data_IF_548706749769
#
_entry.id   IF_548706749769
#
_cell.length_a   1.000
_cell.length_b   1.000
_cell.length_c   1.000
_cell.angle_alpha   90.00
_cell.angle_beta   90.00
_cell.angle_gamma   90.00
#
_symmetry.space_group_name_H-M   'P 1'
#
loop_
_entity.id
_entity.type
_entity.pdbx_description
1 polymer ?
#
# COMPACT_ATOMS: atom_id res chain seq x y z
N UNK A 1 -12.76 5.52 11.33
CA UNK A 1 -11.34 5.70 11.27
C UNK A 1 -11.17 6.49 10.21
N UNK A 2 -11.09 7.87 10.60
CA UNK A 2 -11.06 9.17 10.24
C UNK A 2 -9.30 8.93 9.33
N UNK A 3 -9.02 8.08 8.50
CA UNK A 3 -8.09 8.37 7.53
C UNK A 3 -8.12 9.41 6.93
N UNK A 4 -7.70 10.62 7.29
CA UNK A 4 -7.70 12.32 6.67
C UNK A 4 -6.38 11.67 5.60
N UNK A 5 -6.51 11.31 4.27
CA UNK A 5 -5.80 11.42 3.24
C UNK A 5 -5.84 13.03 2.58
N UNK A 6 -5.51 13.90 2.89
CA UNK A 6 -5.61 14.75 1.81
C UNK A 6 -4.60 14.56 0.57
N UNK A 7 -5.68 15.10 -0.41
CA UNK A 7 -5.39 14.64 -1.71
C UNK A 7 -4.01 15.60 -2.39
N UNK A 8 -2.65 15.25 -3.02
CA UNK A 8 -1.84 15.86 -3.72
C UNK A 8 -3.09 16.45 -4.71
N UNK A 9 -2.35 17.96 -5.34
CA UNK A 9 -3.23 18.68 -6.09
C UNK A 9 -2.58 17.95 -7.49
N UNK A 10 -3.45 18.08 -8.45
CA UNK A 10 -3.58 18.24 -9.92
C UNK A 10 -2.05 16.95 -10.51
N UNK A 11 -3.04 16.02 -11.12
CA UNK A 11 -2.30 15.81 -12.34
C UNK A 11 -3.22 16.08 -13.18
N UNK A 12 -3.04 16.95 -14.47
CA UNK A 12 -3.17 17.65 -15.80
C UNK A 12 -3.44 16.62 -16.64
N UNK A 13 -4.94 16.23 -17.29
CA UNK A 13 -5.23 15.42 -18.43
C UNK A 13 -4.98 15.60 -19.78
N UNK A 14 -3.77 15.06 -20.26
CA UNK A 14 -3.25 15.30 -21.92
C UNK A 14 -4.68 13.75 -22.21
N UNK A 15 -5.47 14.41 -22.97
CA UNK A 15 -5.83 13.62 -23.91
C UNK A 15 -5.30 13.51 -25.22
N UNK A 16 -4.87 12.33 -25.81
CA UNK A 16 -4.68 12.24 -26.73
C UNK A 16 -5.73 10.95 -27.83
N UNK A 17 -6.02 12.28 -29.00
CA UNK A 17 -6.75 11.28 -29.72
C UNK A 17 -6.17 10.25 -30.27
N UNK A 18 -6.55 9.07 -30.62
CA UNK A 18 -5.76 7.91 -32.14
C UNK A 18 -7.05 7.45 -32.49
N UNK A 19 -7.39 8.08 -33.73
CA UNK A 19 -8.27 7.79 -34.94
C UNK A 19 -7.81 6.11 -34.72
N UNK A 20 -8.86 5.72 -35.24
CA UNK A 20 -9.57 4.46 -35.94
C UNK A 20 -8.91 4.32 -37.10
N UNK A 21 -8.37 2.90 -37.84
CA UNK A 21 -7.87 2.38 -39.56
C UNK A 21 -8.44 1.21 -39.14
N UNK A 22 -9.84 0.62 -39.01
CA UNK A 22 -9.81 -0.87 -39.73
C UNK A 22 -9.12 -1.35 -40.81
N UNK A 23 -8.88 -2.57 -41.26
CA UNK A 23 -9.36 -3.23 -42.25
C UNK A 23 -9.26 -4.66 -41.94
N UNK A 24 -9.90 -5.41 -43.07
CA UNK A 24 -10.61 -7.39 -42.63
C UNK A 24 -9.42 -7.52 -43.57
N UNK A 25 -9.76 -8.91 -43.04
CA UNK A 25 -10.07 -10.28 -43.47
C UNK A 25 -9.46 -11.71 -43.18
N UNK A 26 -10.32 -12.29 -42.79
CA UNK A 26 -10.79 -13.69 -43.24
C UNK A 26 -9.72 -14.63 -42.70
N UNK A 27 -9.46 -15.95 -42.13
CA UNK A 27 -9.97 -17.17 -42.46
C UNK A 27 -9.62 -18.47 -41.09
N UNK A 28 -10.74 -18.78 -40.90
CA UNK A 28 -10.38 -20.22 -40.33
C UNK A 28 -9.27 -20.68 -39.39
N UNK A 29 -9.72 -21.66 -38.44
CA UNK A 29 -10.50 -22.53 -37.60
C UNK A 29 -9.21 -23.28 -36.68
N UNK A 30 -9.74 -23.77 -35.71
CA UNK A 30 -9.75 -23.75 -34.43
C UNK A 30 -9.03 -24.67 -33.62
N UNK A 31 -8.17 -23.99 -32.90
CA UNK A 31 -7.64 -25.21 -32.29
C UNK A 31 -8.07 -24.64 -30.78
N UNK A 32 -8.80 -25.40 -29.80
CA UNK A 32 -8.92 -24.88 -28.33
C UNK A 32 -7.97 -25.67 -27.82
N UNK A 33 -7.15 -24.61 -27.42
CA UNK A 33 -6.62 -24.55 -25.80
C UNK A 33 -6.66 -23.75 -25.50
N UNK A 34 -7.84 -24.11 -24.13
CA UNK A 34 -7.60 -23.48 -22.86
C UNK A 34 -6.97 -23.40 -22.44
N UNK A 35 -6.13 -22.42 -22.60
CA UNK A 35 -4.92 -21.83 -21.86
C UNK A 35 -5.46 -20.99 -20.82
N UNK A 36 -5.71 -21.16 -19.47
CA UNK A 36 -6.34 -21.11 -18.66
C UNK A 36 -5.05 -19.65 -18.38
N UNK A 37 -5.11 -18.54 -18.04
CA UNK A 37 -4.26 -17.46 -17.79
C UNK A 37 -3.11 -18.04 -16.20
N UNK A 38 -2.03 -18.66 -16.70
CA UNK A 38 -1.22 -18.74 -15.65
C UNK A 38 -1.02 -17.62 -14.90
N UNK A 39 -1.17 -17.34 -13.82
CA UNK A 39 -1.26 -16.92 -12.72
C UNK A 39 0.28 -16.64 -12.81
N UNK A 40 1.18 -15.75 -13.44
CA UNK A 40 2.85 -15.48 -12.53
C UNK A 40 2.73 -15.23 -11.32
N UNK A 41 3.05 -16.28 -10.81
CA UNK A 41 2.89 -16.32 -9.19
C UNK A 41 4.43 -15.55 -9.33
N UNK A 42 4.45 -13.77 -9.61
CA UNK A 42 5.39 -13.09 -9.55
C UNK A 42 6.22 -13.26 -8.39
N UNK A 43 7.57 -13.86 -8.06
CA UNK A 43 7.74 -14.35 -7.45
C UNK A 43 8.93 -13.37 -6.77
N UNK A 44 7.82 -13.00 -5.36
CA UNK A 44 8.23 -12.06 -4.79
C UNK A 44 9.69 -11.76 -4.56
N UNK A 45 10.41 -10.68 -4.13
CA UNK A 45 11.92 -10.45 -3.57
C UNK A 45 11.86 -10.82 -2.30
N UNK A 46 13.34 -10.94 -1.64
CA UNK A 46 13.17 -10.73 -0.05
C UNK A 46 13.10 -9.18 0.30
N UNK A 47 13.04 -8.48 -0.61
CA UNK A 47 13.18 -7.03 -0.49
C UNK A 47 11.69 -6.89 -0.10
N UNK A 48 10.60 -6.79 -1.50
CA UNK A 48 9.45 -6.75 -1.37
C UNK A 48 8.54 -7.65 -0.18
N UNK A 49 9.12 -8.95 0.02
CA UNK A 49 8.50 -9.80 1.63
C UNK A 49 8.70 -8.57 2.24
N UNK A 50 9.95 -8.36 2.99
CA UNK A 50 10.20 -6.88 4.20
C UNK A 50 9.50 -5.72 4.14
N UNK A 51 9.09 -5.09 3.03
CA UNK A 51 7.99 -4.43 2.78
C UNK A 51 6.48 -4.76 2.91
N UNK A 52 5.88 -5.67 2.76
CA UNK A 52 4.72 -6.26 2.82
C UNK A 52 4.90 -6.99 4.22
N UNK A 53 5.85 -7.37 4.94
CA UNK A 53 6.08 -7.85 6.73
C UNK A 53 5.47 -5.98 7.33
N UNK A 54 6.58 -5.36 6.92
CA UNK A 54 6.24 -3.94 7.45
C UNK A 54 4.76 -3.63 7.82
N UNK A 55 3.90 -3.75 6.73
CA UNK A 55 2.62 -3.69 6.86
C UNK A 55 1.70 -4.26 7.52
N UNK A 56 2.24 -5.54 7.50
CA UNK A 56 1.02 -6.37 8.38
C UNK A 56 1.95 -6.15 10.03
N UNK A 57 2.71 -5.77 10.15
CA UNK A 57 3.97 -5.75 11.87
C UNK A 57 2.97 -4.30 12.60
N UNK A 58 2.43 -3.35 11.24
CA UNK A 58 1.89 -2.11 11.20
C UNK A 58 0.52 -2.56 11.51
N UNK A 59 -0.42 -3.34 10.51
CA UNK A 59 -1.94 -3.23 11.35
C UNK A 59 -2.06 -4.95 12.88
N UNK A 60 -1.07 -5.48 13.15
CA UNK A 60 -0.69 -6.29 14.14
C UNK A 60 -0.53 -5.47 15.66
N UNK A 61 -0.03 -4.58 14.60
CA UNK A 61 0.43 -3.46 16.13
C UNK A 61 -1.27 -2.55 16.88
N UNK A 62 -1.83 -2.91 15.79
CA UNK A 62 -3.18 -1.43 15.69
C UNK A 62 -3.97 -2.67 16.68
N UNK A 63 -4.20 -3.59 16.11
CA UNK A 63 -5.03 -4.83 16.63
C UNK A 63 -4.25 -4.91 18.02
N UNK A 64 -3.36 -5.20 18.36
CA UNK A 64 -3.18 -5.32 19.75
C UNK A 64 -3.32 -4.05 20.53
N UNK A 65 -3.13 -2.96 19.91
CA UNK A 65 -3.48 -1.41 20.51
C UNK A 65 -2.34 -1.22 20.79
N UNK A 66 -1.24 -1.27 20.38
CA UNK A 66 0.34 -0.71 20.93
C UNK A 66 0.44 -0.13 19.32
N UNK A 67 -0.17 1.67 19.65
CA UNK A 67 -0.45 2.60 18.71
C UNK A 67 1.04 3.33 18.80
N UNK A 68 1.90 2.94 19.66
CA UNK A 68 3.65 3.73 19.65
C UNK A 68 3.81 2.55 18.49
N UNK A 69 4.40 1.56 18.83
CA UNK A 69 4.87 0.82 18.25
C UNK A 69 4.31 0.94 16.49
N UNK A 70 2.72 0.86 16.10
CA UNK A 70 2.13 1.42 14.75
C UNK A 70 2.14 3.01 14.42
N UNK A 71 2.23 4.00 15.49
CA UNK A 71 3.12 5.01 14.98
C UNK A 71 4.47 5.21 14.53
N UNK A 72 5.30 4.54 15.28
CA UNK A 72 7.23 4.24 14.59
C UNK A 72 7.35 3.70 13.20
N UNK A 73 6.28 3.06 12.87
CA UNK A 73 5.99 2.15 11.69
C UNK A 73 6.14 3.26 10.29
N UNK A 74 5.16 4.61 11.16
CA UNK A 74 5.47 5.49 9.79
C UNK A 74 6.83 6.15 9.95
N UNK A 75 7.32 6.68 8.61
CA UNK A 75 8.87 7.17 8.14
C UNK A 75 8.71 8.72 9.24
N UNK A 76 10.26 8.83 9.78
CA UNK A 76 10.82 9.67 10.57
C UNK A 76 9.70 9.60 11.59
N UNK A 77 9.62 8.30 12.58
CA UNK A 77 8.67 8.26 14.04
C UNK A 77 7.61 8.85 13.82
N UNK A 78 6.67 8.64 12.71
CA UNK A 78 5.95 9.03 12.94
C UNK A 78 5.00 9.97 11.86
N UNK A 79 5.82 11.19 11.45
CA UNK A 79 5.88 12.60 11.28
C UNK A 79 5.13 11.92 9.77
N UNK A 80 5.62 11.03 8.82
CA UNK A 80 5.44 11.19 7.72
C UNK A 80 3.29 10.46 7.72
N UNK A 81 3.04 10.35 8.59
CA UNK A 81 1.47 10.12 8.77
C UNK A 81 0.87 11.44 8.96
N UNK A 82 1.38 12.35 8.82
CA UNK A 82 0.86 14.05 9.11
C UNK A 82 0.15 14.09 10.23
N UNK A 83 0.19 13.17 11.18
CA UNK A 83 -0.66 13.91 12.57
C UNK A 83 0.12 13.49 13.99
N UNK A 84 -0.56 14.08 14.92
CA UNK A 84 0.28 14.17 15.95
C UNK A 84 0.11 12.51 16.85
N UNK A 85 0.59 12.18 17.72
CA UNK A 85 0.06 10.41 18.15
C UNK A 85 -0.81 10.61 18.62
N UNK A 86 -1.36 11.67 19.22
CA UNK A 86 -2.50 11.26 19.82
C UNK A 86 -3.71 11.15 18.61
N UNK A 87 -3.54 12.32 17.56
CA UNK A 87 -4.38 12.42 16.61
C UNK A 87 -4.72 11.22 15.97
N UNK A 88 -3.20 10.14 15.83
CA UNK A 88 -3.07 8.71 15.45
C UNK A 88 -3.98 7.90 16.35
N UNK A 89 -3.76 7.97 17.57
CA UNK A 89 -4.67 7.06 18.58
C UNK A 89 -6.29 7.49 17.99
N UNK A 90 -6.73 8.59 18.67
CA UNK A 90 -7.79 8.68 18.72
C UNK A 90 -8.60 8.12 17.21
N UNK A 91 -7.90 8.37 15.86
CA UNK A 91 -7.99 7.64 14.48
C UNK A 91 -8.73 6.00 14.70
N UNK A 92 -8.02 5.14 15.83
CA UNK A 92 -8.25 3.99 15.91
C UNK A 92 -9.01 3.50 17.30
N UNK A 93 -9.56 4.53 18.34
CA UNK A 93 -9.84 4.04 19.83
C UNK A 93 -11.39 3.45 19.24
N UNK A 94 -12.08 3.79 18.63
CA UNK A 94 -13.51 3.41 17.98
C UNK A 94 -12.92 2.12 17.09
N UNK A 95 -11.94 1.35 17.03
CA UNK A 95 -11.65 -0.06 16.12
C UNK A 95 -11.82 -0.98 17.14
N UNK A 96 -12.51 -1.66 16.74
CA UNK A 96 -12.76 -3.08 17.83
C UNK A 96 -11.65 -3.96 16.58
N UNK A 97 -11.27 -4.32 15.58
CA UNK A 97 -10.90 -5.17 15.09
C UNK A 97 -10.30 -4.34 13.49
N UNK A 98 -9.56 -4.91 13.11
CA UNK A 98 -8.75 -4.37 11.81
C UNK A 98 -8.30 -5.83 11.01
N UNK A 99 -8.14 -5.84 9.91
CA UNK A 99 -7.52 -6.79 9.58
C UNK A 99 -7.20 -6.43 8.03
N UNK A 100 -5.83 -6.47 7.49
CA UNK A 100 -5.16 -6.03 6.28
C UNK A 100 -4.89 -7.46 5.27
N UNK A 101 -5.36 -6.84 4.28
CA UNK A 101 -5.15 -8.06 2.60
C UNK A 101 -4.25 -7.33 2.00
N UNK A 102 -2.92 -7.79 1.78
CA UNK A 102 -2.00 -7.02 1.29
C UNK A 102 -1.91 -8.12 0.17
N UNK A 103 -2.15 -6.94 -0.87
CA UNK A 103 -1.56 -7.70 -2.56
C UNK A 103 0.05 -7.77 -2.92
N UNK A 104 0.16 -8.14 -4.24
CA UNK A 104 1.34 -7.67 -4.87
C UNK A 104 1.67 -6.43 -4.79
N UNK A 105 3.07 -6.42 -4.16
CA UNK A 105 4.19 -5.29 -4.47
C UNK A 105 4.60 -4.59 -5.64
N UNK A 106 4.62 -3.60 -5.72
CA UNK A 106 4.98 -2.93 -6.87
C UNK A 106 6.57 -3.29 -7.36
N UNK A 107 7.03 -2.15 -8.39
CA UNK A 107 8.33 -1.83 -8.78
C UNK A 107 8.85 -1.51 -7.42
N UNK A 108 10.26 -1.71 -7.57
CA UNK A 108 11.12 -0.74 -6.51
C UNK A 108 12.03 0.50 -7.34
N UNK A 109 11.52 1.17 -6.69
CA UNK A 109 11.97 2.43 -7.32
C UNK A 109 13.13 2.93 -6.29
N UNK A 110 14.17 3.76 -6.77
CA UNK A 110 14.94 4.19 -6.20
C UNK A 110 15.24 6.03 -6.62
N UNK A 111 15.34 6.68 -5.28
CA UNK A 111 15.84 8.12 -5.21
C UNK A 111 16.83 8.46 -3.76
N UNK A 112 17.86 9.15 -5.01
CA UNK A 112 18.65 9.80 -3.61
C UNK A 112 18.93 9.41 -2.15
N UNK A 113 19.14 8.00 -2.07
CA UNK A 113 19.97 7.40 -1.32
C UNK A 113 18.70 6.59 -0.66
N UNK A 114 17.66 6.61 -1.25
CA UNK A 114 16.69 5.65 -0.69
C UNK A 114 15.75 4.92 -1.83
N UNK A 115 14.86 4.24 -1.06
CA UNK A 115 14.65 2.93 -1.53
C UNK A 115 12.85 3.00 -1.66
N UNK A 116 11.59 3.41 -2.89
CA UNK A 116 10.99 2.76 -2.26
C UNK A 116 9.45 1.90 -3.47
N UNK A 117 8.77 1.87 -2.89
CA UNK A 117 8.00 0.70 -3.39
C UNK A 117 6.25 0.94 -2.71
N UNK A 118 5.76 0.66 -3.70
CA UNK A 118 4.13 0.55 -3.53
C UNK A 118 3.16 -0.61 -3.50
N UNK A 119 2.70 -0.92 -2.34
CA UNK A 119 1.63 -1.89 -2.09
C UNK A 119 0.36 -1.60 -2.39
N UNK A 120 -0.20 -2.39 -2.91
CA UNK A 120 -1.70 -2.36 -2.31
C UNK A 120 -2.60 -3.04 -1.49
N UNK A 121 -3.24 -2.53 -0.75
CA UNK A 121 -4.11 -3.42 0.20
C UNK A 121 -5.79 -3.46 0.49
N UNK A 122 -5.74 -4.06 0.92
CA UNK A 122 -7.70 -4.05 1.40
C UNK A 122 -7.80 -4.24 2.75
N UNK A 123 -8.38 -3.49 3.42
CA UNK A 123 -8.15 -3.10 5.34
C UNK A 123 -9.71 -3.06 5.28
N UNK A 124 -10.03 -4.34 5.96
CA UNK A 124 -11.64 -4.58 6.75
C UNK A 124 -11.31 -3.92 7.84
N UNK A 125 -12.15 -2.93 8.99
CA UNK A 125 -12.46 -3.06 9.86
C UNK A 125 -13.41 -2.84 10.53
N UNK A 126 -13.96 -3.13 11.90
CA UNK A 126 -15.03 -3.45 12.52
C UNK A 126 -14.86 -2.27 13.58
N UNK A 127 -15.94 -1.20 13.69
CA UNK A 127 -15.97 -0.67 14.86
C UNK A 127 -16.79 -1.54 16.55
N UNK A 128 -16.24 -0.60 17.37
CA UNK A 128 -17.10 -0.70 18.49
C UNK A 128 -18.34 -0.82 18.57
N UNK A 129 -19.08 -0.05 17.83
CA UNK A 129 -20.21 -0.50 17.61
C UNK A 129 -21.17 -1.75 16.55
N UNK A 130 -19.86 -2.23 16.25
CA UNK A 130 -20.36 -3.71 15.06
C UNK A 130 -20.17 -2.84 13.67
N UNK A 131 -19.87 -1.75 13.27
CA UNK A 131 -20.00 -1.03 11.88
C UNK A 131 -18.83 -1.69 11.13
N UNK A 132 -19.02 -2.87 9.97
CA UNK A 132 -18.14 -3.16 9.26
C UNK A 132 -17.97 -1.73 8.24
N UNK A 133 -16.39 -1.58 7.82
CA UNK A 133 -15.75 -0.58 7.37
C UNK A 133 -14.87 -1.27 6.13
N UNK A 134 -14.70 -1.21 5.08
CA UNK A 134 -13.87 -1.54 4.26
C UNK A 134 -13.03 -0.30 3.58
N UNK A 135 -11.83 -0.40 3.60
CA UNK A 135 -11.05 -0.14 2.84
C UNK A 135 -9.88 -0.09 1.37
N UNK A 136 -9.96 -0.06 0.06
CA UNK A 136 -8.96 -0.05 -0.64
C UNK A 136 -8.03 1.06 -0.95
N UNK A 137 -6.96 0.39 -1.52
CA UNK A 137 -5.75 1.38 -1.65
C UNK A 137 -4.57 1.05 -1.70
N UNK A 138 -3.49 1.71 -1.54
CA UNK A 138 -1.61 1.54 -1.49
C UNK A 138 -1.23 2.22 -0.99
N UNK A 139 -0.19 1.54 0.08
CA UNK A 139 0.95 2.41 0.84
C UNK A 139 2.13 2.65 -0.10
N UNK A 140 2.93 3.82 -0.11
CA UNK A 140 4.02 3.78 -0.45
C UNK A 140 4.94 4.09 0.83
N UNK A 141 6.17 2.60 0.80
CA UNK A 141 6.88 2.22 1.76
C UNK A 141 8.05 3.03 1.19
N UNK A 142 9.00 3.45 2.29
CA UNK A 142 10.72 3.94 2.26
C UNK A 142 11.31 3.43 3.21
N UNK A 143 12.27 3.18 2.38
CA UNK A 143 13.87 2.40 2.83
C UNK A 143 14.85 3.17 2.90
N UNK A 144 15.43 3.76 3.66
CA UNK A 144 17.23 4.36 3.45
C UNK A 144 17.92 3.43 2.75
N UNK A 145 18.88 3.46 1.91
CA UNK A 145 19.65 2.59 1.25
C UNK A 145 21.20 2.93 2.37
N UNK A 146 21.46 2.10 2.86
CA UNK A 146 22.63 1.89 4.55
C UNK A 146 23.91 2.79 3.67
N UNK A 147 23.58 4.02 4.09
CA UNK A 147 25.06 4.33 4.16
C UNK A 147 26.07 3.76 5.76
N UNK A 148 26.65 3.84 5.30
CA UNK A 148 28.04 3.37 6.60
C UNK A 148 27.66 4.53 7.65
N UNK A 149 27.16 3.99 8.55
CA UNK A 149 26.68 4.95 9.72
C UNK A 149 24.87 4.72 10.27
N UNK A 150 24.31 4.01 9.58
CA UNK A 150 22.99 4.19 9.15
C UNK A 150 22.29 3.40 10.93
N UNK A 151 21.61 3.96 11.57
CA UNK A 151 21.22 2.90 12.53
C UNK A 151 20.57 2.29 11.95
N UNK A 152 20.45 0.63 12.64
CA UNK A 152 19.56 -0.11 11.78
C UNK A 152 18.26 -0.37 11.62
N UNK A 153 18.14 0.45 12.35
CA UNK A 153 16.42 0.45 12.71
C UNK A 153 15.80 1.79 11.37
N UNK A 154 16.50 2.61 10.98
CA UNK A 154 16.27 3.04 9.56
C UNK A 154 17.14 2.55 8.54
N UNK A 155 17.35 1.33 8.70
CA UNK A 155 17.41 0.51 7.34
C UNK A 155 16.02 -0.32 6.99
N UNK A 156 14.98 0.15 7.99
CA UNK A 156 14.10 -0.90 7.64
C UNK A 156 13.01 -0.16 6.40
N UNK A 157 11.64 -0.97 6.51
CA UNK A 157 10.31 0.06 5.55
C UNK A 157 10.08 0.17 6.73
N UNK A 158 9.97 1.61 6.10
CA UNK A 158 8.32 2.56 7.14
C UNK A 158 7.99 2.80 5.92
N UNK A 159 6.28 3.18 6.57
CA UNK A 159 5.32 4.26 5.81
C UNK A 159 5.59 4.96 5.20
N UNK A 160 5.39 5.53 4.54
CA UNK A 160 5.92 6.81 3.45
C UNK A 160 4.47 7.77 3.21
N UNK A 161 3.48 6.91 2.81
CA UNK A 161 2.52 7.62 2.47
C UNK A 161 1.31 6.67 2.29
N UNK A 162 0.09 6.98 2.39
CA UNK A 162 -1.17 6.06 2.12
C UNK A 162 -2.21 7.36 0.98
N UNK A 163 -2.86 5.67 0.58
CA UNK A 163 -3.73 6.39 -0.03
C UNK A 163 -4.64 5.58 -0.44
N UNK A 164 -5.63 5.65 0.87
CA UNK A 164 -6.84 4.46 1.17
C UNK A 164 -8.14 5.32 1.26
N UNK A 165 -9.22 4.63 0.64
CA UNK A 165 -10.40 5.12 -0.02
C UNK A 165 -11.28 3.83 0.66
N UNK A 166 -12.00 4.55 1.37
CA UNK A 166 -13.69 3.85 2.03
C UNK A 166 -13.88 2.96 0.70
N UNK A 167 -14.78 2.03 1.14
CA UNK A 167 -15.40 1.26 -0.03
C UNK A 167 -17.00 0.81 0.57
N UNK A 168 -17.87 0.92 0.03
CA UNK A 168 -19.06 -0.07 0.39
C UNK A 168 -19.53 -1.06 -0.02
#
# INVERSE_FOLDING_TARGET
>A
IAITASPPAKAQSRSVNASAVANSSIVSDPILVSEAPAQSIASTTPIQQAAVKAIRDYYDAISNRDYRQAYSAWDRNGAASQQSFEQFKQGFINTSSVTVEVGAPGRLDGAAGSSYIEVPVMVSATTTTGTSQQFRGSYILRRVNGISGSAPDQCGWHLYSANLAQVN
#
